data_IF_587977583954
#
_entry.id   IF_587977583954
#
_cell.length_a   1.000
_cell.length_b   1.000
_cell.length_c   1.000
_cell.angle_alpha   90.00
_cell.angle_beta   90.00
_cell.angle_gamma   90.00
#
_symmetry.space_group_name_H-M   'P 1'
#
loop_
_entity.id
_entity.type
_entity.pdbx_description
1 polymer ?
#
# COMPACT_ATOMS: atom_id res chain seq x y z
N UNK A 1 -0.89 23.05 -7.31
CA UNK A 1 0.71 22.13 -6.66
C UNK A 1 0.59 21.73 -8.27
N UNK A 2 1.68 22.23 -9.24
CA UNK A 2 2.23 21.76 -10.28
C UNK A 2 3.03 20.36 -10.12
N UNK A 3 3.48 19.30 -10.72
CA UNK A 3 4.15 18.23 -10.62
C UNK A 3 4.58 18.46 -11.88
N UNK A 4 5.86 17.88 -11.80
CA UNK A 4 6.47 17.67 -13.27
C UNK A 4 6.91 16.28 -13.24
N UNK A 5 7.28 15.78 -14.72
CA UNK A 5 7.70 14.51 -15.21
C UNK A 5 8.41 14.26 -14.31
N UNK A 6 9.47 14.98 -14.15
CA UNK A 6 10.87 14.53 -13.19
C UNK A 6 10.41 14.33 -11.87
N UNK A 7 9.50 15.37 -10.94
CA UNK A 7 8.92 14.88 -9.48
C UNK A 7 8.42 13.74 -9.36
N UNK A 8 7.61 13.06 -10.57
CA UNK A 8 7.55 11.78 -10.36
C UNK A 8 7.89 10.37 -10.44
N UNK A 9 9.77 10.46 -10.50
CA UNK A 9 10.64 9.79 -11.19
C UNK A 9 10.15 8.40 -12.13
N UNK A 10 9.58 9.13 -13.13
CA UNK A 10 8.97 8.77 -14.11
C UNK A 10 10.05 8.44 -15.12
N UNK A 11 10.42 7.55 -15.86
CA UNK A 11 10.98 7.08 -17.19
C UNK A 11 10.26 6.98 -18.25
N UNK A 12 10.76 7.82 -19.58
CA UNK A 12 10.22 7.91 -20.57
C UNK A 12 10.88 7.14 -21.69
N UNK A 13 10.02 6.64 -22.41
CA UNK A 13 11.16 5.47 -23.51
C UNK A 13 10.70 5.27 -24.58
N UNK A 14 11.16 5.28 -25.89
CA UNK A 14 10.77 5.41 -26.99
C UNK A 14 11.03 3.80 -27.35
N UNK A 15 9.87 2.92 -27.73
CA UNK A 15 10.10 1.37 -28.20
C UNK A 15 9.38 1.29 -29.27
N UNK A 16 9.93 -0.16 -29.35
CA UNK A 16 8.12 -1.09 -29.98
C UNK A 16 7.48 -2.02 -29.42
N UNK A 17 6.38 -2.15 -30.14
CA UNK A 17 6.04 -3.37 -29.47
C UNK A 17 5.52 -4.70 -29.86
N UNK A 18 4.80 -5.55 -29.77
CA UNK A 18 5.62 -6.87 -30.65
C UNK A 18 4.99 -7.13 -31.45
N UNK A 19 4.31 -6.71 -32.17
CA UNK A 19 3.92 -6.20 -33.54
C UNK A 19 4.66 -5.53 -34.57
N UNK A 20 6.15 -4.57 -33.69
CA UNK A 20 6.92 -3.70 -34.47
C UNK A 20 6.48 -2.30 -34.22
N UNK A 21 5.06 -1.87 -33.88
CA UNK A 21 4.75 -0.76 -33.95
C UNK A 21 5.28 -0.01 -33.04
N UNK A 22 5.53 1.88 -33.07
CA UNK A 22 6.20 2.62 -32.41
C UNK A 22 5.11 2.90 -31.05
N UNK A 23 5.68 2.63 -30.25
CA UNK A 23 5.67 2.69 -28.83
C UNK A 23 6.25 4.07 -27.64
N UNK A 24 5.65 5.30 -26.83
CA UNK A 24 6.02 5.55 -26.10
C UNK A 24 5.65 5.33 -24.78
N UNK A 25 6.60 4.63 -24.19
CA UNK A 25 6.31 4.26 -22.67
C UNK A 25 6.88 4.96 -21.35
N UNK A 26 6.05 5.48 -20.68
CA UNK A 26 5.90 6.28 -19.40
C UNK A 26 5.29 5.46 -18.00
N UNK A 27 6.92 5.32 -17.63
CA UNK A 27 6.73 4.26 -16.55
C UNK A 27 7.09 5.69 -14.98
N UNK A 28 5.99 5.50 -14.43
CA UNK A 28 5.63 6.25 -13.03
C UNK A 28 6.14 5.65 -12.08
N UNK A 29 7.05 6.49 -10.88
CA UNK A 29 7.26 6.17 -9.62
C UNK A 29 6.30 5.76 -8.95
N UNK A 30 4.84 5.71 -8.82
CA UNK A 30 3.99 5.82 -7.71
C UNK A 30 2.99 5.17 -8.72
N UNK A 31 1.46 4.80 -7.95
CA UNK A 31 0.54 3.93 -8.30
C UNK A 31 -0.19 5.11 -8.87
N UNK A 32 -1.03 4.85 -9.92
CA UNK A 32 -1.22 6.20 -11.00
C UNK A 32 -2.62 5.47 -11.37
N UNK A 33 -3.20 4.43 -10.92
CA UNK A 33 -4.67 4.08 -11.85
C UNK A 33 -5.68 4.91 -12.08
N UNK A 34 -5.69 5.47 -11.21
CA UNK A 34 -7.10 6.48 -11.68
C UNK A 34 -6.59 8.10 -12.42
N UNK A 35 -5.37 8.00 -12.94
CA UNK A 35 -4.92 9.05 -13.85
C UNK A 35 -4.15 8.50 -15.25
N UNK A 36 -3.92 7.30 -15.15
CA UNK A 36 -3.09 6.39 -16.36
C UNK A 36 -3.67 6.48 -17.74
N UNK A 37 -5.19 6.53 -17.90
CA UNK A 37 -5.41 6.73 -19.01
C UNK A 37 -5.74 8.19 -19.63
N UNK A 38 -5.81 8.84 -18.76
CA UNK A 38 -6.00 10.49 -19.15
C UNK A 38 -4.69 11.16 -19.34
N UNK A 39 -3.90 10.77 -18.43
CA UNK A 39 -2.24 10.97 -18.96
C UNK A 39 -1.74 10.66 -19.91
N UNK A 40 -2.27 9.33 -20.61
CA UNK A 40 -2.13 8.51 -21.91
C UNK A 40 -2.61 9.54 -23.39
N UNK A 41 -3.92 9.60 -22.83
CA UNK A 41 -4.48 10.27 -23.85
C UNK A 41 -4.05 12.01 -23.98
N UNK A 42 -3.66 12.59 -22.62
CA UNK A 42 -3.10 14.11 -22.68
C UNK A 42 -1.47 13.80 -23.97
N UNK A 43 -0.96 12.97 -23.34
CA UNK A 43 0.62 12.84 -24.08
C UNK A 43 -0.01 12.67 -25.43
N UNK A 44 -0.22 11.57 -25.82
CA UNK A 44 -1.11 11.09 -26.98
C UNK A 44 -1.68 12.34 -28.21
N UNK A 45 -2.46 13.34 -27.55
CA UNK A 45 -2.93 14.37 -28.46
C UNK A 45 -1.47 15.73 -28.34
N UNK A 46 -0.82 15.29 -27.71
CA UNK A 46 0.63 16.54 -28.07
C UNK A 46 1.55 15.57 -28.56
N UNK A 47 1.63 14.97 -29.05
CA UNK A 47 2.80 13.84 -30.11
C UNK A 47 2.64 13.92 -31.46
N UNK A 48 3.79 14.45 -31.84
CA UNK A 48 3.90 15.10 -32.93
C UNK A 48 3.74 13.72 -34.10
N UNK A 49 4.12 12.85 -33.78
CA UNK A 49 3.64 11.51 -34.30
C UNK A 49 2.36 10.70 -34.12
N UNK A 50 1.11 10.88 -34.53
CA UNK A 50 0.05 10.18 -34.38
C UNK A 50 0.25 8.47 -34.56
N UNK A 51 1.01 8.06 -34.95
CA UNK A 51 1.47 6.53 -35.14
C UNK A 51 1.99 6.31 -34.51
N UNK A 52 2.26 6.67 -33.05
CA UNK A 52 3.33 6.45 -31.72
C UNK A 52 1.95 6.04 -30.69
N UNK A 53 1.64 4.81 -30.01
CA UNK A 53 1.03 4.57 -29.30
C UNK A 53 1.33 4.74 -28.19
N UNK A 54 0.29 5.45 -27.04
CA UNK A 54 1.07 5.81 -25.76
C UNK A 54 0.88 5.01 -24.34
N UNK A 55 1.59 4.20 -23.81
CA UNK A 55 1.80 3.52 -22.67
C UNK A 55 2.11 3.91 -21.58
N UNK A 56 0.84 3.87 -20.06
CA UNK A 56 1.06 4.45 -19.15
C UNK A 56 1.31 3.15 -17.98
N UNK A 57 2.18 3.08 -17.42
CA UNK A 57 2.73 2.24 -16.34
C UNK A 57 2.99 2.53 -15.41
N UNK A 58 3.38 2.00 -14.21
CA UNK A 58 4.19 1.82 -12.99
C UNK A 58 4.53 0.85 -12.38
N UNK A 59 6.07 1.48 -11.95
CA UNK A 59 6.76 0.73 -10.92
C UNK A 59 7.49 0.88 -9.39
N UNK A 60 6.66 0.75 -8.47
CA UNK A 60 7.31 0.95 -6.88
C UNK A 60 8.82 0.18 -6.83
N UNK A 61 9.67 1.38 -6.65
CA UNK A 61 10.81 0.76 -6.15
C UNK A 61 10.57 0.79 -4.45
N UNK A 62 11.57 -0.31 -4.14
CA UNK A 62 11.61 -0.46 -2.74
C UNK A 62 12.63 0.57 -2.35
N UNK A 63 12.67 1.58 -1.10
CA UNK A 63 13.67 2.05 -0.54
C UNK A 63 14.41 1.38 -0.11
N UNK A 64 15.33 2.55 0.22
CA UNK A 64 16.31 1.82 1.12
C UNK A 64 16.04 1.46 2.58
N UNK A 65 16.23 1.04 3.34
CA UNK A 65 15.79 0.57 5.01
C UNK A 65 16.99 1.22 5.57
N UNK A 66 16.54 2.43 6.27
CA UNK A 66 17.41 3.34 7.19
C UNK A 66 18.33 1.79 8.45
N UNK A 67 19.80 1.78 8.15
CA UNK A 67 20.54 1.22 8.96
C UNK A 67 20.96 -0.06 9.03
N UNK A 68 20.51 -0.57 10.34
CA UNK A 68 20.91 -2.28 10.05
C UNK A 68 19.44 -3.07 10.10
N UNK A 69 18.38 -2.70 9.38
CA UNK A 69 17.26 -3.62 9.20
C UNK A 69 17.41 -3.99 7.45
N UNK A 70 17.00 -5.13 7.95
CA UNK A 70 16.92 -5.80 6.06
C UNK A 70 15.63 -5.54 5.47
N UNK A 71 15.85 -5.37 4.52
CA UNK A 71 14.31 -4.67 3.84
C UNK A 71 13.59 -6.43 3.63
N UNK A 72 11.99 -6.22 4.16
CA UNK A 72 11.02 -7.80 4.12
C UNK A 72 11.15 -7.63 2.20
N UNK A 73 11.32 -8.94 1.94
CA UNK A 73 11.35 -9.06 0.45
C UNK A 73 10.04 -8.41 -0.23
N UNK A 74 8.97 -9.64 0.09
CA UNK A 74 7.67 -9.18 0.00
C UNK A 74 7.50 -7.80 0.28
N UNK A 75 7.79 -7.02 1.05
CA UNK A 75 7.09 -5.47 0.96
C UNK A 75 8.02 -4.33 0.14
N UNK A 76 7.40 -3.91 -0.24
CA UNK A 76 8.56 -2.73 -0.98
C UNK A 76 8.53 -1.47 -0.28
N UNK A 77 7.67 -1.10 0.40
CA UNK A 77 7.66 0.12 1.30
C UNK A 77 6.88 -0.06 2.81
N UNK A 78 6.71 0.30 3.85
CA UNK A 78 6.29 0.70 5.18
C UNK A 78 6.09 2.09 4.75
N UNK A 79 4.60 1.95 5.13
CA UNK A 79 4.13 3.55 5.65
C UNK A 79 3.75 3.58 7.32
N UNK A 80 4.58 3.94 8.10
CA UNK A 80 4.27 4.32 9.72
C UNK A 80 3.45 5.29 10.06
N UNK A 81 2.30 5.38 10.18
CA UNK A 81 0.66 6.29 10.97
C UNK A 81 0.83 6.37 12.16
N UNK A 82 1.79 7.51 12.82
CA UNK A 82 1.61 7.26 14.35
C UNK A 82 0.91 9.33 14.69
N UNK A 83 0.65 8.89 15.91
CA UNK A 83 0.13 10.03 16.83
C UNK A 83 0.44 10.36 17.71
N UNK A 84 0.79 11.39 18.47
CA UNK A 84 1.26 11.82 19.95
C UNK A 84 -0.02 12.36 20.59
N UNK A 85 -1.01 11.91 20.40
CA UNK A 85 -2.17 11.96 21.61
C UNK A 85 -3.49 11.24 21.07
N UNK A 86 -4.22 10.95 21.82
CA UNK A 86 -5.09 9.79 21.74
C UNK A 86 -6.23 10.64 21.07
N UNK A 87 -7.15 9.88 20.13
CA UNK A 87 -8.48 10.41 19.68
C UNK A 87 -8.02 11.48 18.28
N UNK A 88 -6.75 11.25 17.86
CA UNK A 88 -6.04 12.46 16.56
C UNK A 88 -6.65 11.58 15.37
N UNK A 89 -7.60 10.47 14.88
CA UNK A 89 -7.82 10.39 13.45
C UNK A 89 -6.52 9.38 12.93
N UNK A 90 -5.68 9.00 13.83
CA UNK A 90 -4.83 8.08 13.38
C UNK A 90 -5.34 6.79 12.27
N UNK A 91 -5.99 6.26 13.03
CA UNK A 91 -6.74 4.83 12.47
C UNK A 91 -7.29 5.31 11.35
N UNK A 92 -8.20 6.06 11.16
CA UNK A 92 -8.72 6.78 9.87
C UNK A 92 -8.03 7.06 8.99
N UNK A 93 -6.96 7.79 8.99
CA UNK A 93 -5.98 8.36 8.04
C UNK A 93 -5.11 6.83 7.72
N UNK A 94 -4.87 6.21 8.60
CA UNK A 94 -4.01 4.93 7.83
C UNK A 94 -5.32 3.95 7.12
N UNK A 95 -6.47 3.85 7.27
CA UNK A 95 -7.12 2.77 6.58
C UNK A 95 -7.36 3.88 5.41
N UNK A 96 -7.83 4.89 5.63
CA UNK A 96 -7.88 5.83 4.41
C UNK A 96 -6.92 6.02 3.08
N UNK A 97 -5.94 6.29 3.77
CA UNK A 97 -4.25 6.18 3.17
C UNK A 97 -3.91 4.60 2.18
N UNK A 98 -4.28 3.48 3.28
CA UNK A 98 -4.53 2.23 2.71
C UNK A 98 -5.51 1.74 1.17
N UNK A 99 -6.76 2.47 1.43
CA UNK A 99 -7.70 2.34 0.44
C UNK A 99 -7.34 3.25 -0.42
N UNK A 100 -7.01 4.28 -0.73
CA UNK A 100 -6.47 5.18 -1.29
C UNK A 100 -5.69 4.79 -2.60
N UNK A 101 -4.72 4.27 -1.71
CA UNK A 101 -3.07 3.55 -2.41
C UNK A 101 -3.69 2.03 -3.13
N UNK A 102 -4.66 1.12 -2.55
CA UNK A 102 -5.30 0.21 -3.39
C UNK A 102 -6.19 0.67 -4.43
N UNK A 103 -6.91 1.26 -4.21
CA UNK A 103 -7.65 2.49 -4.87
C UNK A 103 -7.02 2.67 -6.58
N UNK A 104 -5.91 3.32 -6.18
CA UNK A 104 -5.04 3.84 -7.28
C UNK A 104 -3.99 2.43 -7.87
N UNK A 105 -4.23 0.90 -7.32
CA UNK A 105 -3.70 0.05 -7.74
C UNK A 105 -2.84 -0.46 -7.69
N UNK A 106 -2.03 -0.09 -6.10
CA UNK A 106 -1.05 -0.92 -4.95
C UNK A 106 -1.49 -1.91 -4.48
N UNK A 107 -0.88 -2.99 -4.16
CA UNK A 107 -1.04 -3.95 -3.64
C UNK A 107 -0.49 -3.42 -2.29
N UNK A 108 -1.44 -3.52 -1.04
CA UNK A 108 -1.70 -2.88 -0.21
C UNK A 108 -2.09 -3.44 0.87
N UNK A 109 -1.38 -3.69 2.16
CA UNK A 109 -2.23 -4.26 3.55
C UNK A 109 -1.73 -3.30 4.77
N UNK A 110 -2.27 -3.67 5.75
CA UNK A 110 -2.51 -2.65 6.58
C UNK A 110 -2.63 -3.53 7.91
N UNK A 111 -1.23 -3.06 8.80
CA UNK A 111 -1.10 -3.85 10.07
C UNK A 111 -1.21 -2.94 11.27
N UNK A 112 -2.26 -2.95 12.40
CA UNK A 112 -2.65 -2.38 13.02
C UNK A 112 -1.80 -2.99 14.93
N UNK A 113 -0.82 -1.96 15.57
CA UNK A 113 -0.35 -2.28 16.75
C UNK A 113 -0.75 -1.35 17.75
N UNK A 114 -2.14 -0.78 17.75
CA UNK A 114 -2.46 0.00 18.40
C UNK A 114 -3.22 -0.83 19.57
N UNK A 115 -2.59 -1.26 20.82
CA UNK A 115 -3.20 -2.05 21.83
C UNK A 115 -4.70 -1.59 22.43
N UNK A 116 -3.80 0.00 22.97
CA UNK A 116 -5.02 0.26 23.92
C UNK A 116 -6.22 0.96 23.00
N UNK A 117 -6.59 1.16 21.68
CA UNK A 117 -7.57 1.45 20.92
C UNK A 117 -8.01 0.67 19.25
N UNK A 118 -7.91 -0.28 19.58
CA UNK A 118 -7.67 -1.35 17.61
C UNK A 118 -9.10 -0.73 17.23
N UNK A 119 -8.86 0.07 16.38
CA UNK A 119 -9.93 0.82 15.83
C UNK A 119 -10.36 -0.18 14.38
N UNK A 120 -9.33 -0.72 13.94
CA UNK A 120 -9.18 -0.94 12.88
C UNK A 120 -9.93 -1.99 12.25
N UNK A 121 -10.08 -2.86 13.08
CA UNK A 121 -11.22 -4.10 13.27
C UNK A 121 -12.53 -3.88 12.95
N UNK A 122 -13.11 -2.29 13.67
CA UNK A 122 -14.17 -2.13 13.04
C UNK A 122 -14.54 -1.06 12.03
N UNK A 123 -13.11 -0.58 11.73
CA UNK A 123 -13.71 0.26 10.67
C UNK A 123 -13.38 0.01 9.30
N UNK A 124 -12.75 -1.56 9.32
CA UNK A 124 -12.69 -2.87 8.20
C UNK A 124 -14.04 -3.59 8.00
N UNK A 125 -14.88 -3.09 9.47
CA UNK A 125 -16.13 -4.32 9.25
C UNK A 125 -15.63 -5.70 9.46
N UNK A 126 -14.67 -5.62 10.17
CA UNK A 126 -14.16 -6.90 10.34
C UNK A 126 -13.37 -7.66 11.92
N UNK A 127 -15.17 -6.59 12.96
CA UNK A 127 -14.57 -7.01 14.33
C UNK A 127 -15.51 -8.64 14.76
N UNK A 128 -14.81 -9.09 15.24
CA UNK A 128 -15.31 -10.65 16.18
C UNK A 128 -14.63 -11.68 14.74
N UNK A 129 -13.89 -11.56 13.71
CA UNK A 129 -12.84 -12.15 13.37
C UNK A 129 -11.80 -12.55 13.72
N UNK A 130 -11.76 -13.72 13.32
CA UNK A 130 -10.04 -13.89 13.90
C UNK A 130 -9.22 -14.51 12.37
N UNK A 131 -8.12 -14.41 12.39
CA UNK A 131 -6.99 -14.93 11.18
C UNK A 131 -6.91 -16.16 11.76
N UNK A 132 -6.67 -16.71 10.53
CA UNK A 132 -6.51 -18.27 10.50
C UNK A 132 -4.53 -18.54 10.78
N UNK A 133 -4.36 -19.29 11.43
CA UNK A 133 -2.66 -20.09 11.41
C UNK A 133 -2.93 -21.65 10.75
N UNK A 134 -2.73 -21.48 9.19
CA UNK A 134 -2.07 -22.62 8.62
C UNK A 134 -1.11 -23.59 9.12
N UNK A 135 -0.11 -23.33 9.75
CA UNK A 135 1.57 -23.50 9.74
C UNK A 135 1.48 -23.67 11.34
N UNK A 136 0.51 -22.58 12.56
CA UNK A 136 0.83 -22.84 13.68
C UNK A 136 1.89 -21.49 14.07
N UNK A 137 2.88 -20.72 12.79
CA UNK A 137 3.74 -19.98 13.32
C UNK A 137 3.23 -18.45 12.69
N UNK A 138 2.66 -18.33 11.58
CA UNK A 138 1.77 -16.94 10.81
C UNK A 138 0.61 -17.40 10.84
N UNK A 139 0.36 -16.10 11.06
CA UNK A 139 -1.38 -15.80 10.62
C UNK A 139 -1.84 -15.27 9.30
N UNK A 140 -2.63 -15.86 8.59
CA UNK A 140 -3.07 -15.55 7.17
C UNK A 140 -4.08 -14.16 7.88
N UNK A 141 -3.33 -12.85 7.06
CA UNK A 141 -4.24 -11.76 6.81
C UNK A 141 -5.51 -11.60 7.18
N UNK A 142 -6.87 -11.07 7.20
CA UNK A 142 -8.19 -11.34 6.87
C UNK A 142 -7.97 -9.92 5.73
N UNK A 143 -9.14 -9.97 5.29
CA UNK A 143 -9.69 -9.44 3.46
C UNK A 143 -10.13 -8.40 3.61
N UNK A 144 -10.46 -7.33 3.46
CA UNK A 144 -11.56 -6.35 3.31
C UNK A 144 -11.27 -5.41 2.24
N UNK A 145 -12.38 -5.00 1.74
CA UNK A 145 -11.97 -3.85 0.56
C UNK A 145 -10.63 -3.88 -0.05
N UNK A 146 -10.18 -5.02 -0.52
CA UNK A 146 -8.91 -5.79 -1.36
C UNK A 146 -7.73 -5.09 -0.42
N UNK A 147 -7.99 -4.66 0.77
CA UNK A 147 -6.75 -4.35 1.54
C UNK A 147 -6.81 -5.75 2.39
N UNK A 148 -5.24 -6.97 2.50
CA UNK A 148 -5.16 -7.34 3.47
C UNK A 148 -4.60 -6.72 4.70
N UNK A 149 -5.48 -7.10 6.49
CA UNK A 149 -5.52 -6.43 7.53
C UNK A 149 -4.92 -7.60 8.53
N UNK A 150 -4.26 -6.91 9.38
CA UNK A 150 -3.57 -7.59 10.33
C UNK A 150 -3.89 -6.39 11.62
N UNK A 151 -4.38 -7.13 12.57
CA UNK A 151 -4.61 -6.56 14.24
C UNK A 151 -4.38 -6.73 15.43
N UNK A 152 -3.64 -6.24 16.53
CA UNK A 152 -3.65 -7.05 17.53
C UNK A 152 -4.97 -7.29 18.33
N UNK A 153 -5.82 -6.30 17.96
CA UNK A 153 -7.44 -6.17 18.03
C UNK A 153 -8.38 -7.60 17.58
N UNK A 154 -7.93 -8.18 16.32
CA UNK A 154 -8.17 -9.55 16.08
C UNK A 154 -7.51 -10.70 16.84
N UNK A 155 -6.64 -10.50 18.12
CA UNK A 155 -5.96 -11.28 19.01
C UNK A 155 -6.31 -11.38 20.38
N UNK A 156 -7.05 -10.00 20.78
CA UNK A 156 -7.56 -10.28 21.63
C UNK A 156 -9.44 -10.28 21.71
N UNK A 157 -9.89 -11.55 22.64
CA UNK A 157 -10.99 -10.81 22.85
C UNK A 157 -11.82 -9.68 24.01
N UNK A 158 -12.59 -9.34 23.22
CA UNK A 158 -13.22 -7.90 24.48
C UNK A 158 -13.52 -7.82 25.40
N UNK A 159 -13.60 -9.38 26.21
CA UNK A 159 -13.72 -9.75 27.42
C UNK A 159 -12.32 -10.24 27.91
N UNK A 160 -11.56 -10.30 27.47
CA UNK A 160 -10.30 -10.76 28.28
C UNK A 160 -9.35 -9.76 28.60
N UNK A 161 -9.33 -8.89 29.61
CA UNK A 161 -7.91 -8.01 30.05
C UNK A 161 -6.48 -8.41 29.93
N UNK A 162 -6.23 -9.00 29.19
CA UNK A 162 -4.69 -9.80 28.44
C UNK A 162 -3.82 -8.65 29.03
N UNK A 163 -3.35 -9.16 30.38
CA UNK A 163 -2.05 -8.52 30.74
C UNK A 163 -0.54 -8.67 29.82
N UNK A 164 -0.41 -7.87 28.46
CA UNK A 164 0.51 -8.18 27.94
C UNK A 164 1.89 -7.63 27.96
N UNK A 165 2.41 -8.90 28.40
CA UNK A 165 3.93 -8.73 28.79
C UNK A 165 4.47 -8.21 27.37
N UNK A 166 6.18 -7.04 27.72
CA UNK A 166 6.20 -6.71 26.69
C UNK A 166 7.17 -7.82 25.24
N UNK A 167 7.52 -8.98 25.90
CA UNK A 167 8.24 -10.04 24.68
C UNK A 167 6.77 -10.38 24.25
N UNK A 168 5.89 -10.94 24.31
CA UNK A 168 4.26 -11.06 23.73
C UNK A 168 3.82 -10.09 22.49
N UNK A 169 4.11 -9.28 23.17
CA UNK A 169 3.62 -7.49 21.95
C UNK A 169 4.60 -7.37 20.82
N UNK A 170 6.25 -7.90 21.30
CA UNK A 170 7.41 -8.08 20.38
C UNK A 170 6.80 -9.12 19.49
N UNK A 171 6.76 -10.46 19.72
CA UNK A 171 6.33 -11.51 18.85
C UNK A 171 5.24 -11.95 17.85
N UNK A 172 4.01 -10.98 18.65
CA UNK A 172 3.21 -10.50 17.45
C UNK A 172 2.77 -9.76 16.59
N UNK A 173 4.25 -9.07 16.42
CA UNK A 173 4.38 -7.95 15.56
C UNK A 173 6.09 -8.40 14.44
N UNK A 174 6.41 -9.27 14.64
CA UNK A 174 7.81 -9.83 14.04
C UNK A 174 6.57 -11.01 13.46
#
# INVERSE_FOLDING_TARGET
MELTVADTAARLRRDLDDHGEPVLRVELGFPAAGIADELARCIQEHLADPGVRVEVSWKIRAHAVHGTLSPMPEIRNIIAVASGKGGGGKSTTAVNLALGLSAEGASTGILDADIYGPSIPMMLGLEGQQPVSTDGKSFEPLEAFGLQAMSVGFLVSREQTLIWRGPMVTQALQ
#
